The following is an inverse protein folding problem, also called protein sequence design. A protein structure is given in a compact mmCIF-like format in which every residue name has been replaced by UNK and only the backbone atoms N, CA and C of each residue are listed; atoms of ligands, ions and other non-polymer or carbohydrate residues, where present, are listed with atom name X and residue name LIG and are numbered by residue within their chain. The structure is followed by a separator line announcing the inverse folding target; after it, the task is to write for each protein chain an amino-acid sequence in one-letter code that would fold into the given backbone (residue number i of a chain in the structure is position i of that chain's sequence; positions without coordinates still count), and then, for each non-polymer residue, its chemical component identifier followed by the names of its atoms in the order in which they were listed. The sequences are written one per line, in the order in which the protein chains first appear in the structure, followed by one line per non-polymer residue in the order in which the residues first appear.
data_IF_375776998516
#
_entry.id   IF_375776998516
#
_cell.length_a   1.000
_cell.length_b   1.000
_cell.length_c   1.000
_cell.angle_alpha   90.00
_cell.angle_beta   90.00
_cell.angle_gamma   90.00
#
_symmetry.space_group_name_H-M   'P 1'
#
loop_
_entity.id
_entity.type
_entity.pdbx_description
1 polymer ?
#
# COMPACT_ATOMS: atom_id res chain seq x y z
N UNK A 1 4.92 19.51 -18.24
CA UNK A 1 4.46 17.90 -17.40
C UNK A 1 5.37 17.03 -17.58
N UNK A 2 5.93 16.18 -17.41
CA UNK A 2 6.46 14.91 -17.70
C UNK A 2 5.48 14.30 -18.80
N UNK A 3 5.78 13.79 -19.97
CA UNK A 3 4.84 12.91 -20.47
C UNK A 3 4.11 11.69 -19.77
N UNK A 4 2.94 11.78 -20.30
CA UNK A 4 2.15 10.59 -20.06
C UNK A 4 2.86 9.35 -20.64
N UNK A 5 3.59 8.85 -19.48
CA UNK A 5 4.43 7.55 -20.06
C UNK A 5 3.67 6.52 -19.49
N UNK A 6 3.28 5.71 -20.05
CA UNK A 6 2.04 4.58 -20.11
C UNK A 6 2.82 3.40 -19.16
N UNK A 7 4.01 3.20 -19.13
CA UNK A 7 4.82 2.10 -18.07
C UNK A 7 4.47 2.58 -17.07
N UNK A 8 4.91 3.85 -16.74
CA UNK A 8 4.35 4.05 -14.84
C UNK A 8 2.97 3.37 -14.75
N UNK A 9 1.88 4.18 -15.36
CA UNK A 9 0.73 3.78 -15.18
C UNK A 9 0.51 2.63 -15.39
N UNK A 10 0.98 1.28 -15.90
CA UNK A 10 1.14 0.12 -16.04
C UNK A 10 1.74 -0.48 -14.60
N UNK A 11 2.85 -0.19 -14.40
CA UNK A 11 3.39 -0.58 -13.15
C UNK A 11 2.41 -0.04 -11.82
N UNK A 12 1.94 1.30 -11.71
CA UNK A 12 1.03 1.38 -10.92
C UNK A 12 0.10 0.50 -10.65
N UNK A 13 -0.46 0.26 -11.67
CA UNK A 13 -2.15 -0.41 -11.35
C UNK A 13 -1.34 -2.11 -11.40
N UNK A 14 -0.31 -2.51 -11.82
CA UNK A 14 0.59 -4.11 -11.47
C UNK A 14 0.68 -3.28 -10.08
N UNK A 15 1.48 -2.52 -9.15
CA UNK A 15 0.97 -2.16 -7.48
C UNK A 15 0.10 -2.35 -7.16
N UNK A 16 -0.56 -1.93 -7.53
CA UNK A 16 -2.50 -1.79 -6.80
C UNK A 16 -2.39 -3.24 -7.00
N UNK A 17 -2.74 -3.70 -7.75
CA UNK A 17 -2.96 -5.14 -8.30
C UNK A 17 -2.51 -5.98 -7.28
N UNK A 18 -1.48 -6.21 -7.08
CA UNK A 18 -0.26 -6.71 -6.13
C UNK A 18 -0.58 -6.63 -4.72
N UNK A 19 -1.06 -5.76 -4.31
CA UNK A 19 -1.59 -4.50 -2.99
C UNK A 19 -2.67 -5.35 -2.60
N UNK A 20 -3.93 -4.93 -3.66
CA UNK A 20 -5.10 -5.81 -3.40
C UNK A 20 -4.68 -7.08 -2.95
N UNK A 21 -4.15 -8.23 -3.93
CA UNK A 21 -4.34 -9.04 -4.07
C UNK A 21 -3.67 -10.02 -3.13
N UNK A 22 -2.48 -9.39 -2.39
CA UNK A 22 -2.19 -9.86 -1.33
C UNK A 22 -2.97 -9.65 0.45
N UNK A 23 -3.53 -8.94 0.25
CA UNK A 23 -4.61 -8.27 1.26
C UNK A 23 -5.74 -8.86 1.17
N UNK A 24 -6.04 -9.25 -0.26
CA UNK A 24 -7.09 -10.82 -0.28
C UNK A 24 -6.84 -11.93 0.61
N UNK A 25 -5.47 -12.30 0.37
CA UNK A 25 -5.10 -13.52 1.09
C UNK A 25 -5.19 -13.30 2.53
N UNK A 26 -5.88 -12.67 2.99
CA UNK A 26 -6.38 -12.35 4.68
C UNK A 26 -7.22 -13.34 5.33
N UNK A 27 -8.06 -13.46 3.83
CA UNK A 27 -9.45 -14.56 3.95
C UNK A 27 -10.44 -14.07 4.67
N UNK A 28 -11.50 -14.44 5.62
CA UNK A 28 -12.29 -14.17 6.32
C UNK A 28 -11.56 -14.13 7.82
N UNK A 29 -12.08 -13.68 8.22
CA UNK A 29 -11.64 -13.55 9.78
C UNK A 29 -11.81 -14.01 10.21
N UNK A 30 -11.13 -15.04 11.36
CA UNK A 30 -11.62 -16.35 12.16
C UNK A 30 -10.64 -16.10 13.75
N UNK A 31 -11.42 -16.77 14.60
CA UNK A 31 -10.80 -16.37 15.80
C UNK A 31 -9.45 -16.79 16.25
N UNK A 32 -9.33 -18.21 15.52
CA UNK A 32 -8.27 -18.89 15.41
C UNK A 32 -7.07 -17.89 14.14
N UNK A 33 -6.54 -17.06 14.23
CA UNK A 33 -5.97 -16.80 12.79
C UNK A 33 -5.33 -17.68 12.10
N UNK A 34 -5.25 -17.34 10.78
CA UNK A 34 -4.13 -18.02 9.87
C UNK A 34 -2.89 -17.46 10.27
N UNK A 35 -2.30 -17.52 8.96
CA UNK A 35 -0.79 -16.83 8.83
C UNK A 35 -0.94 -15.52 8.47
N UNK A 36 -1.71 -15.02 7.18
CA UNK A 36 -1.96 -14.66 6.46
C UNK A 36 -2.63 -13.36 7.13
N UNK A 37 -3.88 -14.05 7.95
CA UNK A 37 -4.90 -13.09 8.81
C UNK A 37 -3.59 -12.75 9.90
N UNK A 38 -3.08 -13.25 10.57
CA UNK A 38 -2.21 -12.54 11.79
C UNK A 38 -0.58 -11.80 11.19
N UNK A 39 -0.88 -11.69 9.65
CA UNK A 39 -0.05 -10.48 9.03
C UNK A 39 -0.71 -9.20 8.82
N UNK A 40 -1.52 -9.55 8.03
CA UNK A 40 -2.54 -8.28 7.67
C UNK A 40 -3.02 -7.41 9.39
N UNK A 41 -3.32 -8.58 10.67
CA UNK A 41 -3.46 -7.68 11.39
C UNK A 41 -2.89 -7.06 12.33
N UNK A 42 -1.28 -7.46 12.15
CA UNK A 42 -0.11 -7.20 12.32
C UNK A 42 -0.18 -5.54 11.77
N UNK A 43 0.01 -6.17 10.55
CA UNK A 43 0.09 -4.44 9.19
C UNK A 43 -0.89 -3.30 10.05
N UNK A 44 -2.19 -3.74 10.17
CA UNK A 44 -3.43 -2.73 10.54
C UNK A 44 -2.84 -2.11 12.09
N UNK A 45 -2.89 -3.13 12.67
CA UNK A 45 -2.06 -2.71 13.94
C UNK A 45 -0.94 -1.58 14.34
N UNK A 46 -0.37 -2.12 13.53
CA UNK A 46 1.14 -0.68 13.63
C UNK A 46 0.63 0.13 12.77
N UNK A 47 0.11 0.40 11.87
CA UNK A 47 -1.02 1.52 11.10
C UNK A 47 -1.74 2.48 12.30
N UNK A 48 -2.63 2.19 12.70
CA UNK A 48 -3.14 2.21 13.94
C UNK A 48 -2.79 2.81 14.71
N UNK A 49 -1.54 2.42 15.43
CA UNK A 49 -0.76 2.81 16.27
C UNK A 49 0.27 3.87 15.82
N UNK A 50 0.73 3.54 14.77
CA UNK A 50 1.00 5.20 14.14
C UNK A 50 0.30 6.42 13.86
N UNK A 51 -0.75 6.28 13.45
CA UNK A 51 -1.83 7.46 13.72
C UNK A 51 -2.71 7.55 15.32
N UNK A 52 -2.84 6.66 15.52
CA UNK A 52 -2.89 7.67 17.09
C UNK A 52 -2.25 7.96 17.83
N UNK A 53 -0.56 7.80 17.73
CA UNK A 53 0.66 8.55 18.11
C UNK A 53 0.60 9.67 17.78
N UNK A 54 0.37 10.19 16.22
CA UNK A 54 0.22 11.07 15.41
C UNK A 54 -0.82 12.31 15.51
N UNK A 55 -2.01 11.79 15.41
CA UNK A 55 -2.89 12.18 15.07
C UNK A 55 -4.38 11.92 16.42
N UNK A 56 -4.05 11.07 17.47
CA UNK A 56 -5.02 10.88 18.25
C UNK A 56 -6.00 10.22 17.65
N UNK A 57 -6.86 9.53 18.65
CA UNK A 57 -7.99 8.74 18.36
C UNK A 57 -9.12 9.68 17.21
N UNK A 58 -9.26 10.55 17.05
CA UNK A 58 -9.91 11.54 15.86
C UNK A 58 -9.31 11.34 14.59
N UNK A 59 -8.02 10.78 14.55
CA UNK A 59 -7.12 9.82 13.30
C UNK A 59 -7.35 8.97 12.78
N UNK A 60 -8.34 7.72 13.78
CA UNK A 60 -8.46 6.71 13.48
C UNK A 60 -9.38 5.95 12.18
N UNK A 61 -10.20 7.17 11.93
CA UNK A 61 -10.65 7.20 10.48
C UNK A 61 -9.75 7.13 9.18
N UNK A 62 -9.33 7.86 9.16
CA UNK A 62 -7.84 7.96 8.22
C UNK A 62 -7.00 6.43 8.15
N UNK A 63 -6.73 5.49 8.93
CA UNK A 63 -6.09 4.50 9.06
C UNK A 63 -6.23 3.43 8.15
N UNK A 64 -7.23 3.41 6.82
CA UNK A 64 -8.03 2.53 5.55
C UNK A 64 -6.81 3.35 4.77
N UNK A 65 -7.04 4.75 4.60
CA UNK A 65 -5.89 5.46 3.79
C UNK A 65 -4.42 5.60 3.81
N UNK A 66 -4.01 5.82 5.16
CA UNK A 66 -2.65 5.52 5.64
C UNK A 66 -2.55 4.95 5.07
N UNK A 67 -3.08 2.97 5.32
CA UNK A 67 -2.73 2.14 5.27
C UNK A 67 -2.98 1.48 3.69
N UNK A 68 -3.58 2.18 2.87
CA UNK A 68 -3.48 1.59 1.55
C UNK A 68 -2.77 2.69 0.66
N UNK A 69 -1.95 3.58 1.04
CA UNK A 69 -0.90 4.33 0.30
C UNK A 69 0.17 3.97 0.98
N UNK A 70 0.41 3.48 1.86
CA UNK A 70 1.56 3.11 2.88
C UNK A 70 2.05 1.70 1.81
N UNK A 71 1.06 0.56 1.65
CA UNK A 71 1.22 -0.63 0.91
C UNK A 71 1.56 -0.12 -0.42
N UNK A 72 0.43 0.89 -1.03
CA UNK A 72 0.58 0.98 -2.53
C UNK A 72 2.34 1.59 -3.01
N UNK A 73 2.84 2.70 -1.80
CA UNK A 73 4.26 2.88 -1.92
C UNK A 73 5.14 2.22 -1.89
N UNK A 74 4.61 1.17 -0.84
CA UNK A 74 5.80 0.06 -0.28
C UNK A 74 6.23 -0.83 -1.74
N UNK A 75 5.14 -1.59 -2.19
CA UNK A 75 4.77 -2.22 -3.46
C UNK A 75 5.40 -1.34 -4.21
N UNK A 76 5.20 -0.28 -4.88
CA UNK A 76 5.78 0.57 -6.11
C UNK A 76 7.31 0.48 -5.94
N UNK A 77 7.72 1.08 -4.52
CA UNK A 77 8.94 0.90 -4.80
C UNK A 77 9.98 -0.47 -4.77
N UNK A 78 9.27 -1.51 -4.26
CA UNK A 78 9.98 -2.45 -4.58
C UNK A 78 10.05 -3.14 -5.88
N UNK A 79 8.80 -2.46 -6.77
CA UNK A 79 9.16 -3.15 -8.18
C UNK A 79 10.17 -2.05 -8.53
N UNK A 80 10.52 -1.01 -8.09
CA UNK A 80 11.71 -0.59 -8.90
C UNK A 80 13.03 -0.84 -8.52
N UNK A 81 12.81 -2.07 -7.65
CA UNK A 81 14.37 -2.39 -7.42
C UNK A 81 14.42 -3.87 -7.92
N UNK A 82 13.76 -3.68 -8.64
CA UNK A 82 13.38 -5.50 -9.91
C UNK A 82 14.13 -4.65 -10.75
N UNK A 83 15.39 -5.34 -11.59
CA UNK A 83 16.55 -4.37 -12.81
C UNK A 83 14.97 -5.16 -13.94
N UNK A 84 14.79 -4.16 -14.67
CA UNK A 84 13.84 -3.95 -15.57
C UNK A 84 13.02 -3.41 -15.24
N UNK A 85 12.04 -3.77 -14.10
CA UNK A 85 10.90 -3.20 -14.20
C UNK A 85 11.27 -1.58 -13.17
N UNK A 86 10.09 -0.69 -13.48
CA UNK A 86 9.98 0.78 -13.03
C UNK A 86 9.07 1.04 -12.15
N UNK A 87 9.55 1.90 -11.05
CA UNK A 87 8.90 2.70 -9.97
C UNK A 87 7.95 3.24 -10.32
N UNK A 88 6.27 2.85 -10.29
CA UNK A 88 5.38 4.39 -10.15
C UNK A 88 5.68 5.84 -9.61
N UNK A 89 6.57 5.39 -8.08
CA UNK A 89 6.79 6.99 -7.72
C UNK A 89 7.62 7.06 -8.48
N UNK A 90 8.73 6.57 -9.48
CA UNK A 90 9.84 7.57 -10.01
C UNK A 90 9.32 8.50 -10.68
N UNK A 91 7.76 8.47 -11.30
CA UNK A 91 7.23 9.89 -11.88
C UNK A 91 6.60 10.86 -10.75
N UNK A 92 6.85 12.07 -11.03
CA UNK A 92 6.38 12.95 -10.35
C UNK A 92 4.72 13.45 -10.31
N UNK A 93 3.99 12.56 -11.86
CA UNK A 93 2.24 12.80 -11.61
C UNK A 93 2.10 11.91 -10.76
N UNK A 94 2.90 10.57 -10.26
CA UNK A 94 2.09 9.50 -9.12
C UNK A 94 2.04 10.58 -7.73
N UNK A 95 3.62 10.68 -7.74
CA UNK A 95 3.35 11.70 -6.42
C UNK A 95 2.46 13.08 -6.02
N UNK A 96 1.91 13.43 -7.25
CA UNK A 96 0.90 14.89 -7.18
C UNK A 96 0.12 14.25 -7.00
N UNK A 97 -0.65 12.97 -7.56
CA UNK A 97 -1.73 12.37 -7.28
C UNK A 97 -2.23 11.55 -5.99
N UNK A 98 -1.18 11.30 -5.41
CA UNK A 98 -1.29 10.77 -4.32
C UNK A 98 -1.84 12.19 -3.00
#
# INVERSE_FOLDING_TARGET
MQELNLSHVYFGVLAMAISLGLVSLAGKPSLKPSKFQAFWEGYVRFVRGMVLENMGHEGLRYVPLIASIGLFVFFSNLLGMVPGLEAPTGNVNTNLAL
#
